data_IF_352868901955
#
_entry.id   IF_352868901955
#
_cell.length_a   1.000
_cell.length_b   1.000
_cell.length_c   1.000
_cell.angle_alpha   90.00
_cell.angle_beta   90.00
_cell.angle_gamma   90.00
#
_symmetry.space_group_name_H-M   'P 1'
#
loop_
_entity.id
_entity.type
_entity.pdbx_description
1 polymer ?
#
# COMPACT_ATOMS: atom_id res chain seq x y z
N UNK A 1 -0.92 17.74 24.42
CA UNK A 1 0.12 16.52 23.91
C UNK A 1 0.98 16.49 24.90
N UNK A 2 1.47 15.17 25.54
CA UNK A 2 1.55 14.48 26.03
C UNK A 2 3.42 15.03 26.26
N UNK A 3 3.82 15.58 25.51
CA UNK A 3 5.36 16.42 25.30
C UNK A 3 5.08 17.73 25.78
N UNK A 4 3.69 18.08 26.09
CA UNK A 4 3.57 19.55 26.91
C UNK A 4 3.52 19.41 28.09
N UNK A 5 3.33 18.29 29.07
CA UNK A 5 3.41 18.02 30.61
C UNK A 5 4.64 18.49 31.05
N UNK A 6 4.39 19.43 31.63
CA UNK A 6 5.25 20.13 33.05
C UNK A 6 6.16 18.94 33.17
N UNK A 7 7.22 19.05 33.34
CA UNK A 7 8.43 18.46 33.79
C UNK A 7 9.05 16.80 33.21
N UNK A 8 8.62 17.03 32.03
CA UNK A 8 8.82 16.17 30.80
C UNK A 8 10.57 16.27 30.66
N UNK A 9 11.44 15.48 30.35
CA UNK A 9 12.66 15.42 29.98
C UNK A 9 12.54 15.92 28.28
N UNK A 10 13.74 16.48 28.06
CA UNK A 10 13.83 16.79 26.87
C UNK A 10 14.05 15.65 26.12
N UNK A 11 14.85 14.12 26.35
CA UNK A 11 14.75 13.02 25.50
C UNK A 11 13.83 12.66 25.52
N UNK A 12 12.53 12.55 26.60
CA UNK A 12 11.79 12.13 26.46
C UNK A 12 10.40 12.48 25.65
N UNK A 13 10.62 14.21 25.13
CA UNK A 13 9.92 15.11 24.47
C UNK A 13 10.04 14.20 23.08
N UNK A 14 11.88 14.06 22.63
CA UNK A 14 12.20 13.51 21.40
C UNK A 14 11.55 12.41 20.91
N UNK A 15 11.61 11.56 22.37
CA UNK A 15 10.93 9.95 21.61
C UNK A 15 9.20 10.39 21.32
N UNK A 16 8.38 10.92 22.11
CA UNK A 16 7.29 11.03 22.12
C UNK A 16 7.19 11.65 20.51
N UNK A 17 7.68 12.88 19.99
CA UNK A 17 7.58 13.20 18.59
C UNK A 17 8.29 12.82 17.98
N UNK A 18 8.49 11.16 18.09
CA UNK A 18 9.42 10.74 16.63
C UNK A 18 8.46 9.16 16.36
N UNK A 19 7.78 10.11 14.82
CA UNK A 19 7.17 9.20 14.28
C UNK A 19 7.75 8.27 13.19
N UNK A 20 7.90 6.88 13.35
CA UNK A 20 8.92 5.94 12.76
C UNK A 20 8.23 5.21 11.95
N UNK A 21 7.88 5.25 10.59
CA UNK A 21 6.93 4.16 9.69
C UNK A 21 8.18 2.94 9.29
N UNK A 22 7.13 1.79 9.12
CA UNK A 22 7.80 0.91 8.57
C UNK A 22 7.02 0.12 7.36
N UNK A 23 8.56 0.26 6.62
CA UNK A 23 8.19 -0.58 4.91
C UNK A 23 8.06 0.80 4.05
N UNK A 24 9.12 0.59 3.15
CA UNK A 24 9.29 1.59 1.87
C UNK A 24 8.65 1.44 0.65
N UNK A 25 6.94 0.59 1.03
CA UNK A 25 6.44 0.41 -0.40
C UNK A 25 5.78 1.20 -0.66
N UNK A 26 4.59 1.31 -1.40
CA UNK A 26 3.74 3.07 -1.89
C UNK A 26 2.88 3.38 -0.52
N UNK A 27 2.22 2.46 0.52
CA UNK A 27 1.94 2.86 1.58
C UNK A 27 2.87 3.64 2.38
N UNK A 28 3.44 3.26 2.89
CA UNK A 28 4.55 3.90 3.73
C UNK A 28 5.48 5.10 3.22
N UNK A 29 5.63 5.24 2.00
CA UNK A 29 6.50 6.33 1.38
C UNK A 29 4.96 7.87 1.61
N UNK A 30 3.35 7.51 1.26
CA UNK A 30 2.32 8.24 1.04
C UNK A 30 2.34 8.82 2.42
N UNK A 31 2.27 7.64 3.17
CA UNK A 31 1.82 7.97 4.63
C UNK A 31 3.02 8.92 5.62
N UNK A 32 4.28 8.34 5.03
CA UNK A 32 5.62 9.41 5.60
C UNK A 32 5.95 10.79 4.74
N UNK A 33 4.64 10.87 3.74
CA UNK A 33 5.09 12.16 2.49
C UNK A 33 4.10 13.36 3.34
N UNK A 34 2.31 12.67 3.35
CA UNK A 34 1.51 13.29 3.64
C UNK A 34 1.60 13.48 5.52
N UNK A 35 2.21 12.56 6.02
CA UNK A 35 2.51 12.91 7.76
C UNK A 35 3.59 14.20 8.12
N UNK A 36 4.74 14.12 7.11
CA UNK A 36 5.77 15.15 6.99
C UNK A 36 4.65 16.33 6.53
N UNK A 37 4.08 16.15 5.76
CA UNK A 37 3.35 17.14 5.15
C UNK A 37 2.99 18.03 6.55
N UNK A 38 1.94 17.27 6.80
CA UNK A 38 1.02 17.98 8.20
C UNK A 38 1.70 18.30 9.16
N UNK A 39 2.98 17.75 9.42
CA UNK A 39 3.39 18.37 10.94
C UNK A 39 4.21 19.63 10.08
N UNK A 40 4.80 19.93 9.08
CA UNK A 40 5.73 21.08 8.29
C UNK A 40 4.90 22.25 8.27
N UNK A 41 3.47 21.93 7.79
CA UNK A 41 2.37 22.99 7.40
C UNK A 41 1.79 23.29 8.40
N UNK A 42 1.22 22.38 9.21
CA UNK A 42 -0.03 22.13 10.00
C UNK A 42 0.21 22.63 11.47
N UNK A 43 0.98 21.52 11.77
CA UNK A 43 1.62 21.14 13.12
C UNK A 43 2.64 22.71 13.52
N UNK A 44 3.64 22.59 12.90
CA UNK A 44 5.06 23.83 13.03
C UNK A 44 4.37 25.33 13.18
N UNK A 45 3.25 25.76 12.71
CA UNK A 45 2.74 26.72 12.79
C UNK A 45 1.68 26.93 14.15
N UNK A 46 1.09 26.45 15.04
CA UNK A 46 0.67 25.82 16.40
C UNK A 46 1.52 25.26 17.10
N UNK A 47 2.01 24.82 17.18
CA UNK A 47 2.93 24.24 18.20
C UNK A 47 4.34 24.41 18.32
N UNK A 48 5.06 26.01 18.06
CA UNK A 48 5.82 26.48 17.78
C UNK A 48 7.12 25.85 18.88
N UNK A 49 6.90 25.56 20.31
CA UNK A 49 7.48 25.28 21.22
C UNK A 49 8.24 23.94 21.08
N UNK A 50 7.47 22.91 20.18
CA UNK A 50 8.01 22.12 20.03
C UNK A 50 8.39 21.20 19.13
N UNK A 51 8.65 22.16 17.97
CA UNK A 51 8.28 22.11 16.37
C UNK A 51 9.85 21.15 15.99
N UNK A 52 10.32 21.78 16.73
CA UNK A 52 11.92 20.92 16.45
C UNK A 52 12.47 19.55 16.96
N UNK A 53 11.54 19.22 18.08
CA UNK A 53 11.72 17.78 18.31
C UNK A 53 10.92 16.52 17.46
N UNK A 54 9.73 17.36 16.90
CA UNK A 54 9.34 16.20 15.70
C UNK A 54 10.31 15.77 14.96
N UNK A 55 10.28 14.82 14.61
CA UNK A 55 10.48 13.78 13.38
C UNK A 55 10.04 12.65 12.80
N UNK A 56 10.11 12.49 11.84
CA UNK A 56 9.29 11.33 11.32
C UNK A 56 10.68 10.60 10.48
N UNK A 57 10.83 9.43 10.40
CA UNK A 57 12.04 8.00 9.78
C UNK A 57 10.71 7.53 9.24
N UNK A 58 11.10 7.07 7.74
CA UNK A 58 11.02 5.52 7.41
C UNK A 58 12.02 4.66 6.87
N UNK A 59 11.60 3.72 7.57
CA UNK A 59 12.13 2.60 7.73
C UNK A 59 12.14 1.48 6.28
N UNK A 60 13.43 1.44 5.41
CA UNK A 60 12.99 0.22 4.54
C UNK A 60 13.92 -0.73 4.49
N UNK A 61 13.79 -1.96 4.06
CA UNK A 61 15.05 -3.09 4.04
C UNK A 61 15.92 -2.91 2.82
N UNK A 62 15.56 -2.17 2.08
CA UNK A 62 16.40 -2.14 0.76
C UNK A 62 15.98 -0.37 -0.09
N UNK A 63 15.51 -0.38 -0.89
CA UNK A 63 15.18 0.93 -1.36
C UNK A 63 14.07 0.92 -1.49
N UNK A 64 13.61 2.08 -1.20
CA UNK A 64 11.74 3.00 -1.29
C UNK A 64 11.11 2.71 -2.41
N UNK A 65 9.61 2.10 -2.98
CA UNK A 65 9.40 1.94 -3.87
C UNK A 65 10.14 1.01 -4.98
N UNK A 66 10.61 -0.05 -4.59
CA UNK A 66 11.16 -0.93 -5.58
C UNK A 66 10.73 -1.30 -6.95
N UNK A 67 9.65 -1.28 -6.85
CA UNK A 67 8.29 -1.60 -7.95
C UNK A 67 8.57 -1.05 -9.54
N UNK A 68 8.72 0.89 -8.80
CA UNK A 68 8.95 2.23 -9.43
C UNK A 68 10.49 1.76 -10.46
N UNK A 69 10.18 2.59 -11.61
CA UNK A 69 11.64 3.47 -11.85
C UNK A 69 12.43 3.83 -11.38
N UNK A 70 13.83 3.72 -11.60
CA UNK A 70 15.16 4.11 -11.01
C UNK A 70 14.85 5.58 -10.44
N UNK A 71 14.92 6.33 -11.90
CA UNK A 71 14.42 7.80 -11.87
C UNK A 71 13.39 8.49 -10.50
N UNK A 72 11.97 7.76 -10.95
CA UNK A 72 10.88 7.84 -10.07
C UNK A 72 11.62 7.98 -8.51
N UNK A 73 12.16 6.21 -8.13
CA UNK A 73 12.66 6.02 -6.72
C UNK A 73 13.60 7.26 -6.43
N UNK A 74 14.66 7.51 -7.17
CA UNK A 74 15.73 8.82 -6.55
C UNK A 74 15.18 10.23 -6.62
N UNK A 75 14.02 10.46 -7.29
CA UNK A 75 12.98 11.57 -6.96
C UNK A 75 12.17 11.43 -6.09
N UNK A 76 11.56 10.55 -5.24
CA UNK A 76 11.08 10.23 -4.76
C UNK A 76 11.96 10.45 -2.87
N UNK A 77 13.47 10.11 -3.06
CA UNK A 77 14.14 9.67 -2.34
C UNK A 77 14.43 10.96 -1.41
N UNK A 78 14.78 12.35 -2.80
CA UNK A 78 15.39 13.13 -2.73
C UNK A 78 14.17 14.25 -1.92
N UNK A 79 12.85 14.04 -2.57
CA UNK A 79 11.54 14.82 -1.96
C UNK A 79 11.36 14.54 -0.96
N UNK A 80 11.19 13.36 -0.41
CA UNK A 80 11.20 12.69 1.21
C UNK A 80 12.28 13.39 2.02
N UNK A 81 13.50 13.32 1.76
CA UNK A 81 14.56 13.88 2.59
C UNK A 81 14.29 15.35 2.63
N UNK A 82 13.93 16.12 1.61
CA UNK A 82 13.63 17.52 1.20
C UNK A 82 12.72 18.00 2.48
N UNK A 83 11.83 17.09 2.58
CA UNK A 83 10.58 17.27 2.96
C UNK A 83 10.69 16.93 4.85
N UNK A 84 11.79 16.60 5.10
CA UNK A 84 12.21 16.11 6.61
C UNK A 84 12.25 14.74 7.17
N UNK A 85 11.65 14.00 6.07
CA UNK A 85 11.31 12.61 5.87
C UNK A 85 12.91 11.92 6.45
N UNK A 86 13.63 11.31 7.50
CA UNK A 86 14.56 10.46 7.32
C UNK A 86 14.55 9.34 6.95
N UNK A 87 15.20 8.84 5.85
CA UNK A 87 15.20 7.26 5.87
C UNK A 87 15.94 6.71 6.01
N UNK A 88 16.22 5.74 6.53
CA UNK A 88 16.88 4.89 7.65
C UNK A 88 16.82 3.29 6.72
N UNK A 89 17.97 2.49 6.21
CA UNK A 89 17.90 1.31 5.35
C UNK A 89 18.05 0.42 7.04
N UNK A 90 17.36 -0.76 6.65
CA UNK A 90 17.04 -1.69 8.47
C UNK A 90 16.53 -2.64 8.04
N UNK A 91 16.28 -3.58 8.84
CA UNK A 91 15.61 -5.00 8.83
C UNK A 91 14.99 -4.66 10.60
N UNK A 92 13.49 -4.85 10.67
CA UNK A 92 13.17 -4.70 12.24
C UNK A 92 13.14 -6.11 13.11
N UNK A 93 14.12 -6.10 13.39
CA UNK A 93 14.06 -7.33 14.49
C UNK A 93 12.74 -7.45 15.73
N UNK A 94 13.01 -6.51 16.25
CA UNK A 94 12.14 -6.79 17.51
C UNK A 94 11.38 -5.34 17.97
N UNK A 95 10.00 -5.31 18.40
CA UNK A 95 9.30 -4.06 18.91
C UNK A 95 9.54 -3.96 19.78
N UNK A 96 9.72 -2.83 21.05
CA UNK A 96 9.72 -2.64 22.17
C UNK A 96 8.67 -1.31 22.59
N UNK A 97 8.05 -1.63 23.58
CA UNK A 97 6.94 -0.29 23.96
C UNK A 97 7.20 1.12 23.92
N UNK A 98 8.88 1.49 23.86
CA UNK A 98 9.23 2.72 23.36
C UNK A 98 10.33 3.25 22.16
N UNK A 99 10.89 1.55 21.89
CA UNK A 99 11.92 1.64 20.77
C UNK A 99 11.60 0.44 20.04
N UNK A 100 11.82 0.28 18.85
CA UNK A 100 12.42 -0.49 17.81
C UNK A 100 13.69 -1.00 17.74
N UNK A 101 14.20 -2.49 17.60
CA UNK A 101 15.50 -2.82 17.31
C UNK A 101 15.43 -3.34 16.08
N UNK A 102 16.81 -2.53 15.00
CA UNK A 102 17.06 -3.28 13.76
C UNK A 102 17.89 -4.75 14.01
N UNK A 103 17.97 -4.95 13.11
CA UNK A 103 18.98 -6.54 12.68
C UNK A 103 20.49 -6.13 13.31
N UNK A 104 20.63 -4.79 13.05
CA UNK A 104 22.53 -4.66 13.24
C UNK A 104 22.46 -4.28 14.74
N UNK A 105 21.21 -4.08 15.56
CA UNK A 105 21.45 -3.90 16.76
C UNK A 105 20.71 -2.40 17.35
N UNK A 106 21.00 -1.33 16.22
CA UNK A 106 20.31 0.00 16.41
C UNK A 106 19.11 0.09 16.59
N UNK A 107 19.14 0.74 17.90
CA UNK A 107 17.97 1.37 18.56
C UNK A 107 17.28 2.83 17.71
N UNK A 108 15.90 2.12 17.62
CA UNK A 108 15.24 3.86 17.22
C UNK A 108 14.17 3.77 18.23
N UNK A 109 14.13 4.88 18.93
CA UNK A 109 13.28 5.38 20.17
C UNK A 109 12.07 5.68 18.93
N UNK A 110 10.30 5.67 19.93
CA UNK A 110 9.64 6.23 18.96
C UNK A 110 8.35 6.79 19.65
N UNK A 111 7.61 7.33 19.25
CA UNK A 111 5.89 7.97 19.68
C UNK A 111 5.38 7.16 19.58
N UNK A 112 5.04 7.49 17.91
CA UNK A 112 4.55 6.31 17.06
C UNK A 112 5.15 5.78 16.27
N UNK A 113 4.50 4.17 16.27
CA UNK A 113 5.05 3.53 14.94
C UNK A 113 4.19 2.91 14.12
N UNK A 114 4.48 3.38 12.69
CA UNK A 114 3.25 2.99 11.67
C UNK A 114 3.85 1.79 11.12
N UNK A 115 3.15 0.24 11.06
CA UNK A 115 3.83 -0.53 10.58
C UNK A 115 2.71 -1.17 8.74
N UNK A 116 3.67 -0.96 8.06
CA UNK A 116 2.97 -0.56 6.64
C UNK A 116 3.44 -1.55 5.41
N UNK A 117 4.31 -2.72 5.98
CA UNK A 117 4.76 -4.00 5.61
C UNK A 117 4.57 -5.07 5.76
N UNK A 118 4.65 -6.10 5.20
CA UNK A 118 4.24 -7.35 5.65
C UNK A 118 2.36 -8.05 5.37
N UNK A 119 2.25 -8.52 4.46
CA UNK A 119 0.86 -9.46 4.05
C UNK A 119 1.41 -10.90 4.20
N UNK A 120 0.55 -11.17 5.04
CA UNK A 120 0.31 -12.65 5.36
C UNK A 120 -0.85 -13.20 5.36
N UNK A 121 -1.06 -14.47 5.03
CA UNK A 121 -2.11 -14.98 5.14
C UNK A 121 -3.22 -15.22 6.46
N UNK A 122 -4.34 -15.08 6.46
CA UNK A 122 -5.17 -14.74 7.68
C UNK A 122 -4.97 -15.92 8.23
N UNK A 123 -5.60 -16.26 9.66
CA UNK A 123 -5.44 -17.44 10.40
C UNK A 123 -6.49 -18.45 9.63
N UNK A 124 -7.48 -18.13 9.09
CA UNK A 124 -8.37 -18.99 8.68
C UNK A 124 -7.67 -19.44 7.39
N UNK A 125 -7.31 -18.80 6.28
CA UNK A 125 -6.61 -19.37 5.51
C UNK A 125 -5.42 -20.02 5.77
N UNK A 126 -4.89 -19.81 6.91
CA UNK A 126 -3.53 -21.06 7.62
C UNK A 126 -4.28 -22.14 7.61
N UNK A 127 -5.38 -22.64 8.37
CA UNK A 127 -6.23 -23.41 8.47
C UNK A 127 -6.77 -24.42 7.63
N UNK A 128 -6.80 -23.80 6.51
CA UNK A 128 -7.60 -24.36 5.57
C UNK A 128 -6.82 -25.30 4.77
N UNK A 129 -7.09 -26.96 4.84
CA UNK A 129 -6.51 -27.95 4.38
C UNK A 129 -6.92 -27.77 2.66
N UNK A 130 -6.29 -26.79 1.79
CA UNK A 130 -6.06 -26.78 0.51
C UNK A 130 -4.85 -26.44 0.22
N UNK A 131 -4.70 -26.77 -1.59
CA UNK A 131 -3.36 -26.59 -1.62
C UNK A 131 -2.96 -25.21 -1.48
N UNK A 132 -1.62 -24.78 -1.26
CA UNK A 132 -1.00 -23.57 -0.76
C UNK A 132 0.18 -23.49 -2.17
N UNK A 133 -0.17 -22.05 -2.31
CA UNK A 133 0.52 -21.41 -3.18
C UNK A 133 1.85 -20.46 -2.34
N UNK A 134 3.36 -20.03 -2.68
CA UNK A 134 4.22 -19.16 -2.18
C UNK A 134 3.74 -18.06 -1.52
N UNK A 135 4.17 -18.45 -0.31
CA UNK A 135 4.12 -17.55 0.72
C UNK A 135 2.48 -17.51 1.61
N UNK A 136 1.84 -19.10 1.69
CA UNK A 136 1.11 -19.57 2.55
C UNK A 136 -0.67 -18.89 1.78
N UNK A 137 -0.50 -18.62 0.60
CA UNK A 137 -1.81 -18.55 0.02
C UNK A 137 -2.62 -19.46 -0.63
N UNK A 138 -4.14 -19.10 -0.91
CA UNK A 138 -4.67 -20.74 -1.62
C UNK A 138 -3.83 -20.88 -2.87
N UNK A 139 -3.86 -22.06 -2.99
CA UNK A 139 -2.89 -22.24 -4.19
C UNK A 139 -4.33 -22.59 -5.48
N UNK A 140 -4.36 -22.04 -6.41
CA UNK A 140 -5.14 -22.08 -7.59
C UNK A 140 -4.73 -22.18 -9.12
N UNK A 141 -5.62 -22.60 -9.99
CA UNK A 141 -5.30 -23.06 -11.46
C UNK A 141 -5.01 -21.95 -12.19
N UNK A 142 -5.07 -21.90 -13.45
CA UNK A 142 -5.30 -20.87 -14.16
C UNK A 142 -6.55 -20.14 -14.65
N UNK A 143 -7.82 -20.70 -13.92
CA UNK A 143 -8.72 -19.76 -13.96
C UNK A 143 -9.16 -19.69 -12.53
N UNK A 144 -8.29 -19.46 -11.50
CA UNK A 144 -8.28 -18.96 -10.27
C UNK A 144 -9.28 -20.01 -9.39
N UNK A 145 -9.64 -21.39 -9.79
CA UNK A 145 -10.01 -22.53 -9.03
C UNK A 145 -9.10 -23.34 -8.20
N UNK A 146 -10.04 -23.61 -6.97
CA UNK A 146 -8.86 -24.16 -6.00
C UNK A 146 -8.77 -25.84 -6.84
N UNK A 147 -7.17 -26.64 -7.16
CA UNK A 147 -7.31 -27.45 -7.83
C UNK A 147 -7.99 -28.93 -7.02
N UNK A 148 -8.02 -28.86 -5.83
CA UNK A 148 -8.66 -29.99 -5.07
C UNK A 148 -9.91 -30.12 -4.91
N UNK A 149 -10.82 -28.54 -5.00
CA UNK A 149 -12.27 -28.53 -5.11
C UNK A 149 -12.63 -27.84 -5.89
N UNK A 150 -13.56 -28.31 -7.00
CA UNK A 150 -14.10 -28.19 -8.22
C UNK A 150 -14.88 -26.95 -8.31
N UNK A 151 -15.41 -26.64 -7.13
CA UNK A 151 -16.34 -25.45 -6.57
C UNK A 151 -15.91 -24.43 -6.12
N UNK A 152 -14.40 -24.45 -5.46
CA UNK A 152 -14.03 -23.36 -4.81
C UNK A 152 -12.94 -22.64 -5.74
N UNK A 153 -13.30 -21.31 -5.88
CA UNK A 153 -12.23 -20.35 -6.32
C UNK A 153 -11.90 -19.83 -5.33
N UNK A 154 -10.57 -18.83 -5.60
CA UNK A 154 -9.55 -17.69 -4.72
C UNK A 154 -9.37 -16.48 -5.52
N UNK A 155 -9.84 -15.58 -5.02
CA UNK A 155 -8.73 -14.15 -5.66
C UNK A 155 -8.26 -13.18 -4.67
N UNK A 156 -7.89 -11.91 -5.41
CA UNK A 156 -7.44 -11.05 -4.30
C UNK A 156 -5.83 -11.72 -3.34
N UNK A 157 -5.48 -11.16 -2.57
CA UNK A 157 -4.48 -11.09 -1.90
C UNK A 157 -4.31 -12.70 -1.44
N UNK A 158 -5.00 -13.16 -0.84
CA UNK A 158 -5.15 -14.44 -0.30
C UNK A 158 -4.78 -15.78 -1.17
N UNK A 159 -4.97 -15.88 -2.39
CA UNK A 159 -4.72 -16.19 -3.91
C UNK A 159 -3.49 -16.14 -4.24
N UNK A 160 -2.93 -17.57 -4.64
CA UNK A 160 -1.84 -17.47 -5.46
C UNK A 160 -1.80 -18.85 -6.50
N UNK A 161 -1.16 -18.77 -7.64
CA UNK A 161 -0.98 -19.60 -8.81
C UNK A 161 -0.49 -20.82 -7.77
N UNK A 162 -0.74 -22.17 -7.92
CA UNK A 162 0.13 -23.15 -7.71
C UNK A 162 1.08 -23.59 -8.55
N UNK A 163 2.31 -23.77 -7.99
CA UNK A 163 3.72 -23.70 -8.68
C UNK A 163 3.70 -24.40 -9.88
N UNK A 164 3.15 -26.11 -10.27
CA UNK A 164 2.76 -26.43 -11.31
C UNK A 164 2.35 -25.71 -12.66
N UNK A 165 1.59 -24.48 -12.07
CA UNK A 165 1.34 -23.98 -13.15
C UNK A 165 1.84 -22.97 -14.10
N UNK A 166 3.64 -23.18 -13.31
CA UNK A 166 4.90 -22.50 -13.80
C UNK A 166 4.22 -20.87 -14.01
N UNK A 167 3.18 -20.31 -13.11
CA UNK A 167 3.06 -19.14 -13.35
C UNK A 167 3.07 -18.22 -12.06
N UNK A 168 4.30 -16.97 -12.00
CA UNK A 168 4.66 -15.77 -11.22
C UNK A 168 3.29 -15.84 -10.07
N UNK A 169 3.44 -15.38 -8.91
CA UNK A 169 2.76 -14.99 -8.22
C UNK A 169 1.95 -13.44 -8.44
N UNK A 170 1.16 -13.21 -8.51
CA UNK A 170 1.10 -12.09 -8.70
C UNK A 170 0.92 -10.69 -7.54
N UNK A 171 1.18 -9.63 -7.34
CA UNK A 171 1.31 -8.58 -6.64
C UNK A 171 0.25 -8.27 -5.67
N UNK A 172 -0.06 -8.36 -4.61
CA UNK A 172 -0.69 -7.84 -3.79
C UNK A 172 -1.64 -6.46 -3.87
N UNK A 173 -2.32 -6.48 -5.19
CA UNK A 173 -2.62 -5.09 -5.35
C UNK A 173 -4.34 -5.33 -5.47
N UNK A 174 -4.76 -4.10 -5.26
CA UNK A 174 -6.55 -3.77 -5.67
C UNK A 174 -6.87 -4.40 -6.93
N UNK A 175 -5.91 -3.68 -7.94
CA UNK A 175 -5.93 -3.85 -9.32
C UNK A 175 -5.89 -5.25 -9.83
N UNK A 176 -4.79 -5.83 -9.20
CA UNK A 176 -5.25 -7.98 -9.05
C UNK A 176 -6.71 -8.13 -8.82
N UNK A 177 -6.96 -8.18 -7.59
CA UNK A 177 -8.08 -8.61 -7.09
C UNK A 177 -9.19 -7.85 -8.09
N UNK A 178 -9.35 -6.56 -8.31
CA UNK A 178 -10.89 -6.34 -9.28
C UNK A 178 -10.38 -7.08 -10.71
N UNK A 179 -9.53 -7.16 -11.46
CA UNK A 179 -9.52 -7.77 -12.89
C UNK A 179 -10.02 -9.42 -12.83
N UNK A 180 -8.97 -9.86 -11.23
CA UNK A 180 -9.68 -11.51 -11.08
C UNK A 180 -11.31 -11.34 -10.80
N UNK A 181 -11.91 -10.56 -9.97
CA UNK A 181 -13.15 -10.17 -9.79
C UNK A 181 -14.15 -10.13 -11.09
N UNK A 182 -13.48 -9.34 -11.91
CA UNK A 182 -14.39 -9.49 -13.37
C UNK A 182 -14.27 -10.57 -13.64
N UNK A 183 -13.08 -11.30 -13.74
CA UNK A 183 -12.88 -12.22 -14.44
C UNK A 183 -13.37 -13.33 -14.41
N UNK A 184 -13.50 -13.67 -12.82
CA UNK A 184 -14.04 -14.96 -12.41
C UNK A 184 -16.03 -14.40 -12.78
N UNK A 185 -16.38 -13.20 -12.49
CA UNK A 185 -18.01 -13.05 -12.20
C UNK A 185 -18.37 -13.20 -13.84
N UNK A 186 -17.51 -12.98 -14.69
CA UNK A 186 -17.78 -13.27 -16.32
C UNK A 186 -18.02 -15.03 -16.63
N UNK A 187 -16.70 -15.19 -15.81
CA UNK A 187 -16.73 -16.89 -15.95
C UNK A 187 -17.87 -17.92 -15.21
N UNK A 188 -18.49 -17.11 -13.86
CA UNK A 188 -19.55 -17.58 -13.48
C UNK A 188 -20.94 -17.49 -14.08
N UNK A 189 -21.43 -16.54 -14.76
CA UNK A 189 -22.29 -16.03 -16.00
C UNK A 189 -22.62 -17.25 -16.85
N UNK A 190 -21.05 -17.22 -17.70
CA UNK A 190 -21.15 -18.00 -18.89
C UNK A 190 -21.38 -19.65 -17.96
N UNK A 191 -21.18 -19.94 -17.01
CA UNK A 191 -21.02 -21.53 -16.28
C UNK A 191 -23.03 -21.14 -15.87
N UNK A 192 -23.88 -20.31 -15.54
CA UNK A 192 -24.71 -20.36 -15.16
C UNK A 192 -25.49 -20.31 -16.42
N UNK A 193 -25.49 -19.38 -17.19
CA UNK A 193 -25.92 -19.61 -19.04
C UNK A 193 -25.82 -20.81 -19.71
N UNK A 194 -25.31 -21.81 -18.95
CA UNK A 194 -24.83 -23.24 -19.36
C UNK A 194 -25.70 -24.37 -18.50
N UNK A 195 -26.43 -23.90 -17.78
CA UNK A 195 -27.30 -24.43 -16.93
C UNK A 195 -26.75 -25.08 -15.82
N UNK A 196 -25.28 -24.73 -15.55
CA UNK A 196 -24.37 -25.20 -14.78
C UNK A 196 -24.64 -24.48 -13.01
N UNK A 197 -25.75 -24.04 -12.70
CA UNK A 197 -25.84 -23.23 -11.67
C UNK A 197 -25.67 -23.63 -9.82
N UNK A 198 -25.17 -24.92 -9.88
CA UNK A 198 -25.56 -25.86 -8.90
C UNK A 198 -24.26 -26.81 -8.65
N UNK A 199 -24.22 -26.84 -7.58
CA UNK A 199 -22.44 -27.78 -6.80
C UNK A 199 -22.55 -28.77 -7.79
N UNK A 200 -21.25 -29.09 -8.43
CA UNK A 200 -20.58 -30.04 -9.30
C UNK A 200 -20.86 -29.99 -10.57
N UNK A 201 -21.96 -29.20 -11.08
CA UNK A 201 -22.26 -29.25 -12.41
C UNK A 201 -21.50 -28.31 -13.30
N UNK A 202 -20.65 -27.59 -13.08
CA UNK A 202 -19.52 -27.14 -13.65
C UNK A 202 -18.67 -28.11 -14.94
N UNK A 203 -18.65 -29.21 -14.44
CA UNK A 203 -17.15 -30.40 -14.70
C UNK A 203 -17.17 -30.61 -15.99
N UNK A 204 -17.86 -30.26 -16.74
CA UNK A 204 -17.67 -30.54 -18.31
C UNK A 204 -17.71 -29.43 -19.09
N UNK A 205 -18.05 -27.75 -18.93
CA UNK A 205 -18.22 -26.58 -19.17
C UNK A 205 -16.89 -26.11 -19.36
N UNK A 206 -16.34 -25.72 -20.80
CA UNK A 206 -15.52 -25.51 -21.24
C UNK A 206 -15.12 -23.50 -20.94
N UNK A 207 -14.09 -24.11 -19.71
CA UNK A 207 -14.30 -22.55 -19.15
C UNK A 207 -13.48 -21.16 -19.85
N UNK A 208 -13.21 -21.37 -20.96
CA UNK A 208 -12.50 -20.43 -21.94
C UNK A 208 -11.10 -20.14 -21.44
N UNK A 209 -10.49 -18.79 -22.22
CA UNK A 209 -9.18 -18.54 -21.82
C UNK A 209 -8.65 -18.26 -20.13
N UNK A 210 -7.38 -18.61 -19.79
CA UNK A 210 -7.16 -18.37 -18.57
C UNK A 210 -6.89 -16.75 -18.25
N UNK A 211 -7.15 -16.68 -16.65
CA UNK A 211 -6.68 -15.20 -16.29
C UNK A 211 -5.54 -14.50 -16.73
N UNK A 212 -5.28 -13.65 -17.00
CA UNK A 212 -4.07 -12.96 -17.56
C UNK A 212 -4.08 -11.68 -16.83
N UNK A 213 -3.58 -11.35 -16.07
CA UNK A 213 -2.77 -10.21 -15.51
C UNK A 213 -2.13 -8.85 -16.42
N UNK A 214 -2.95 -7.96 -16.82
CA UNK A 214 -2.07 -6.54 -17.12
C UNK A 214 -2.32 -5.78 -16.72
N UNK A 215 -0.61 -5.67 -16.14
CA UNK A 215 -0.64 -4.77 -15.21
C UNK A 215 -0.85 -3.05 -15.85
N UNK A 216 -1.58 -2.20 -15.11
CA UNK A 216 -2.22 -0.58 -15.67
C UNK A 216 -1.20 0.36 -15.26
N UNK A 217 0.08 -0.12 -14.75
CA UNK A 217 1.06 1.22 -14.17
C UNK A 217 0.88 1.31 -12.85
N UNK A 218 1.75 2.01 -11.85
CA UNK A 218 1.54 2.23 -10.80
C UNK A 218 1.40 3.59 -10.29
N UNK A 219 1.17 4.27 -9.45
CA UNK A 219 1.11 5.67 -8.82
C UNK A 219 1.24 6.05 -6.91
N UNK A 220 2.09 6.79 -6.80
CA UNK A 220 2.28 7.28 -5.21
C UNK A 220 2.30 8.39 -4.85
N UNK A 221 1.56 8.96 -4.11
CA UNK A 221 1.83 10.51 -3.63
C UNK A 221 3.28 10.86 -2.77
N UNK A 222 3.76 11.60 -2.69
CA UNK A 222 4.87 11.76 -1.91
C UNK A 222 5.11 13.20 -1.35
N UNK A 223 4.06 13.92 -0.48
CA UNK A 223 3.96 14.85 0.02
C UNK A 223 3.71 16.02 -0.89
N UNK A 224 3.54 16.98 -0.86
CA UNK A 224 3.93 18.76 -0.66
C UNK A 224 2.93 18.81 -2.51
N UNK A 225 2.00 17.92 -2.80
CA UNK A 225 1.31 18.30 -3.68
C UNK A 225 2.37 17.61 -4.98
N UNK A 226 3.44 16.38 -4.65
CA UNK A 226 3.99 15.92 -5.77
C UNK A 226 3.37 14.37 -5.68
N UNK A 227 3.52 14.03 -7.03
CA UNK A 227 3.30 12.09 -7.12
C UNK A 227 3.80 11.49 -7.64
N UNK A 228 4.11 10.40 -8.66
CA UNK A 228 4.59 9.96 -9.26
C UNK A 228 3.57 8.62 -9.95
N UNK A 229 3.79 8.33 -11.11
CA UNK A 229 3.14 8.04 -12.21
C UNK A 229 3.95 7.28 -13.06
N UNK A 230 4.12 5.86 -13.08
CA UNK A 230 5.00 4.61 -13.73
C UNK A 230 4.08 3.93 -14.23
N UNK A 231 3.79 4.05 -15.67
CA UNK A 231 2.60 3.48 -17.01
C UNK A 231 3.45 1.82 -17.51
N UNK A 232 4.69 1.95 -17.04
CA UNK A 232 5.11 0.39 -17.42
C UNK A 232 4.63 -1.12 -17.27
N UNK A 233 4.65 -1.56 -17.80
CA UNK A 233 4.12 -2.78 -17.37
C UNK A 233 4.78 -3.60 -16.85
N UNK A 234 6.38 -3.45 -17.15
CA UNK A 234 7.23 -4.24 -15.94
C UNK A 234 8.49 -3.44 -16.00
N UNK A 235 9.58 -3.99 -15.33
CA UNK A 235 10.20 -2.88 -14.45
C UNK A 235 11.51 -2.20 -15.64
N UNK A 236 11.73 -3.57 -17.37
CA UNK A 236 12.37 -3.21 -18.36
C UNK A 236 11.46 -2.76 -19.51
N UNK A 237 10.03 -2.50 -18.77
CA UNK A 237 8.94 -2.46 -20.26
C UNK A 237 9.16 -0.95 -20.32
N UNK A 238 8.98 -0.67 -21.82
CA UNK A 238 8.79 0.98 -22.26
C UNK A 238 7.67 1.11 -21.44
N UNK A 239 7.60 2.54 -21.40
CA UNK A 239 6.53 3.03 -20.89
C UNK A 239 6.43 4.38 -20.24
N UNK A 240 5.71 5.38 -19.89
CA UNK A 240 5.77 6.96 -19.20
C UNK A 240 5.95 6.12 -17.88
N UNK A 241 7.09 7.40 -17.27
CA UNK A 241 7.84 7.82 -16.12
C UNK A 241 7.43 9.31 -15.67
N UNK A 242 6.75 9.71 -15.34
CA UNK A 242 6.88 11.13 -14.72
C UNK A 242 6.89 11.40 -13.09
N UNK A 243 7.10 12.45 -12.33
CA UNK A 243 7.32 13.43 -11.36
C UNK A 243 7.22 14.54 -10.90
N UNK A 244 6.41 14.59 -9.85
CA UNK A 244 6.18 15.89 -9.58
C UNK A 244 4.85 16.23 -9.83
N UNK A 245 4.23 17.50 -9.95
CA UNK A 245 2.99 18.69 -9.47
C UNK A 245 1.92 18.51 -10.41
N UNK A 246 2.24 17.51 -12.28
CA UNK A 246 1.67 17.17 -13.01
C UNK A 246 0.85 15.91 -12.95
N UNK A 247 2.07 15.68 -12.38
CA UNK A 247 1.67 13.70 -11.75
C UNK A 247 0.75 13.52 -10.48
N UNK A 248 0.95 14.50 -9.69
CA UNK A 248 -0.13 14.92 -8.61
C UNK A 248 -1.50 15.56 -9.14
N UNK A 249 -1.75 15.77 -10.29
CA UNK A 249 -2.96 15.97 -10.53
C UNK A 249 -3.63 15.04 -11.56
N UNK A 250 -2.69 14.17 -12.51
CA UNK A 250 -2.66 12.87 -12.81
C UNK A 250 -3.33 11.53 -11.66
N UNK A 251 -2.61 11.66 -10.50
CA UNK A 251 -2.50 10.90 -9.56
C UNK A 251 -3.98 11.18 -8.52
N UNK A 252 -4.69 12.46 -9.04
CA UNK A 252 -5.75 13.16 -8.23
C UNK A 252 -7.33 12.63 -9.35
N UNK A 253 -6.86 12.79 -10.29
CA UNK A 253 -8.07 12.25 -11.49
C UNK A 253 -8.47 10.84 -11.69
N UNK A 254 -6.76 9.99 -11.50
CA UNK A 254 -7.39 8.52 -11.86
C UNK A 254 -7.98 8.11 -10.09
N UNK A 255 -7.34 8.53 -9.43
CA UNK A 255 -8.77 8.10 -7.91
C UNK A 255 -9.58 8.44 -7.71
N UNK A 256 -10.12 9.62 -8.49
CA UNK A 256 -11.64 10.48 -8.24
C UNK A 256 -12.01 9.31 -9.04
N UNK A 257 -11.75 8.85 -10.08
CA UNK A 257 -12.07 8.08 -11.49
C UNK A 257 -12.48 6.17 -10.84
N UNK A 258 -12.06 6.29 -9.87
CA UNK A 258 -11.47 4.86 -9.06
C UNK A 258 -12.18 4.48 -8.15
N UNK A 259 -12.57 5.56 -7.33
CA UNK A 259 -13.81 5.58 -6.32
C UNK A 259 -15.28 4.87 -6.83
N UNK A 260 -15.57 3.83 -6.43
CA UNK A 260 -16.58 3.21 -6.71
C UNK A 260 -18.14 3.99 -6.22
N UNK A 261 -18.20 4.95 -5.56
CA UNK A 261 -19.46 5.32 -5.40
C UNK A 261 -19.56 6.98 -5.64
N UNK A 262 -20.42 7.71 -6.94
CA UNK A 262 -20.96 9.15 -6.60
C UNK A 262 -20.72 9.52 -5.42
N UNK A 263 -21.22 9.38 -4.71
CA UNK A 263 -21.42 10.16 -2.98
C UNK A 263 -20.25 10.33 -2.49
N UNK A 264 -19.46 9.27 -2.35
CA UNK A 264 -17.78 9.48 -2.33
C UNK A 264 -17.05 10.06 -2.90
N UNK A 265 -16.77 10.20 -4.32
CA UNK A 265 -16.27 10.92 -4.92
C UNK A 265 -16.48 12.64 -4.69
N UNK A 266 -17.63 12.64 -4.63
CA UNK A 266 -18.42 13.80 -4.22
C UNK A 266 -17.31 14.51 -3.09
N UNK A 267 -17.74 13.48 -1.94
CA UNK A 267 -17.13 13.91 -0.22
C UNK A 267 -15.68 14.09 -0.37
N UNK A 268 -14.75 13.35 -1.13
CA UNK A 268 -13.33 13.13 -1.69
C UNK A 268 -12.96 14.60 -2.44
N UNK A 269 -13.75 15.28 -3.43
CA UNK A 269 -13.55 16.54 -3.94
C UNK A 269 -13.49 17.68 -3.22
N UNK A 270 -14.98 17.51 -1.94
CA UNK A 270 -15.00 18.77 -1.34
C UNK A 270 -14.45 18.70 -0.31
N UNK A 271 -13.26 17.54 0.46
CA UNK A 271 -12.59 17.57 1.04
C UNK A 271 -11.54 17.92 0.54
N UNK A 272 -10.99 17.78 -0.46
CA UNK A 272 -10.22 18.23 -0.84
C UNK A 272 -9.60 19.81 -1.14
N UNK A 273 -11.12 20.40 -1.82
CA UNK A 273 -11.46 21.87 -1.68
C UNK A 273 -11.22 22.75 -0.23
N UNK A 274 -12.04 21.78 0.44
CA UNK A 274 -11.86 22.39 2.15
C UNK A 274 -10.46 22.81 2.67
N UNK A 275 -9.63 21.69 2.21
CA UNK A 275 -8.39 21.13 2.88
C UNK A 275 -7.35 22.39 1.96
N UNK A 276 -7.70 22.42 0.68
CA UNK A 276 -6.74 24.13 -0.12
C UNK A 276 -6.89 25.21 0.46
N UNK A 277 -8.44 24.97 0.64
CA UNK A 277 -8.91 26.64 0.97
C UNK A 277 -8.63 27.12 2.68
N UNK A 278 -8.79 26.26 3.68
CA UNK A 278 -8.54 26.11 5.00
C UNK A 278 -7.41 25.10 5.65
N UNK A 279 -7.19 24.49 5.08
CA UNK A 279 -5.84 23.62 5.26
C UNK A 279 -6.80 22.30 6.28
N UNK A 280 -5.64 21.52 6.90
CA UNK A 280 -6.48 20.02 7.21
C UNK A 280 -6.99 20.78 8.76
N UNK A 281 -8.20 19.76 8.95
CA UNK A 281 -8.78 19.76 10.20
C UNK A 281 -7.96 19.05 11.68
N UNK A 282 -7.57 20.17 12.57
CA UNK A 282 -6.73 19.65 13.74
C UNK A 282 -7.61 19.93 14.93
N UNK A 283 -8.74 19.73 14.75
CA UNK A 283 -9.78 19.89 16.14
C UNK A 283 -9.69 19.14 17.14
N UNK A 284 -8.90 17.72 16.97
CA UNK A 284 -8.52 16.69 17.79
C UNK A 284 -7.19 16.38 18.39
N UNK A 285 -6.21 17.68 17.73
CA UNK A 285 -4.98 17.79 18.98
C UNK A 285 -5.18 18.52 20.13
#
# INVERSE_FOLDING_TARGET
>A
MLSDVPGIPEEEKQRLLHCVVVGGGPTGVEFSGELSDFIMKDVRQRYTHVKDYIRVTLIEANEILSSFDDRLRLYATKQLTKSGVRLVRGIVKDVKAQKIILNDGTEVPYGLLVWSTGVGPSPIIQSLDLPKAPGGRIGVDEWLRVPSVQDVFSIGDCSGFVESTGRPTLPALAQVAERQGKYLANMLNKIGKAGAGHANSGKEIELGDPFVYKHLGSMATIGRYKALVDLRQSKEGKGIALAGVLSFFIWRSAYITRVVSWRNRFYVFINWITTLVFGRDISRL
#
